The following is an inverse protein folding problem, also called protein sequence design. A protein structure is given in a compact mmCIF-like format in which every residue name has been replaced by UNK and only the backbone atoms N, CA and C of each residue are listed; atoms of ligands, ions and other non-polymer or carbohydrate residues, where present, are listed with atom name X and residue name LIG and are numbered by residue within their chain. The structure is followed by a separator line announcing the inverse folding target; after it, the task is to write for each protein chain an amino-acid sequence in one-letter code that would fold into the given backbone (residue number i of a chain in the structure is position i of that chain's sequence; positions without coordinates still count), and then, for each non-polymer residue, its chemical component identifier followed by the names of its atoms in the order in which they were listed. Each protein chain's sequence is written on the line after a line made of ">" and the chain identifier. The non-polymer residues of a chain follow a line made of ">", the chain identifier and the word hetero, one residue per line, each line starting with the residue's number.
data_IF_949896655175
#
_entry.id   IF_949896655175
#
_cell.length_a   1.000
_cell.length_b   1.000
_cell.length_c   1.000
_cell.angle_alpha   90.00
_cell.angle_beta   90.00
_cell.angle_gamma   90.00
#
_symmetry.space_group_name_H-M   'P 1'
#
loop_
_entity.id
_entity.type
_entity.pdbx_description
1 polymer ?
#
# COMPACT_ATOMS: atom_id res chain seq x y z
N UNK A 1 13.75 44.59 10.76
CA UNK A 1 12.38 43.03 11.39
C UNK A 1 11.38 43.30 11.10
N UNK A 2 10.38 42.55 10.55
CA UNK A 2 9.14 43.07 10.30
C UNK A 2 8.39 43.73 11.22
N UNK A 3 7.21 44.55 10.41
CA UNK A 3 6.92 45.27 11.43
C UNK A 3 5.58 44.33 12.41
N UNK A 4 5.52 44.31 13.31
CA UNK A 4 4.36 42.81 14.28
C UNK A 4 2.99 43.85 14.39
N UNK A 5 2.35 43.24 14.40
CA UNK A 5 0.69 43.58 14.91
C UNK A 5 0.56 44.39 16.57
N UNK A 6 0.16 45.43 16.44
CA UNK A 6 0.13 46.17 17.83
C UNK A 6 -0.62 45.59 18.81
N UNK A 7 -1.41 44.83 18.89
CA UNK A 7 -1.50 43.69 20.53
C UNK A 7 -0.78 42.81 20.24
N UNK A 8 -0.34 42.94 21.53
CA UNK A 8 0.40 41.49 22.07
C UNK A 8 0.27 39.85 22.24
N UNK A 9 -1.31 39.92 21.92
CA UNK A 9 -1.83 38.55 21.66
C UNK A 9 -1.69 38.22 20.48
N UNK A 10 -1.13 39.26 19.24
CA UNK A 10 -1.04 39.29 17.44
C UNK A 10 0.65 38.78 17.27
N UNK A 11 1.28 39.53 18.07
CA UNK A 11 2.58 39.73 18.61
C UNK A 11 3.12 38.18 18.63
N UNK A 12 2.36 38.00 19.55
CA UNK A 12 2.66 36.35 20.31
C UNK A 12 2.16 35.59 19.06
N UNK A 13 1.10 35.23 18.53
CA UNK A 13 0.84 34.69 17.80
C UNK A 13 1.32 34.34 16.27
N UNK A 14 1.99 35.13 15.86
CA UNK A 14 2.51 35.45 14.67
C UNK A 14 3.98 35.13 14.89
N UNK A 15 4.47 35.37 16.08
CA UNK A 15 5.81 34.77 16.76
C UNK A 15 5.57 32.98 16.49
N UNK A 16 4.73 32.73 17.09
CA UNK A 16 4.16 30.74 17.42
C UNK A 16 4.03 30.50 15.87
N UNK A 17 3.01 31.03 14.98
CA UNK A 17 3.14 30.60 13.76
C UNK A 17 3.61 31.52 12.88
N UNK A 18 5.82 31.29 12.79
CA UNK A 18 6.17 31.95 11.88
C UNK A 18 6.71 31.87 10.38
N UNK A 19 6.16 30.54 10.04
CA UNK A 19 6.29 29.77 9.12
C UNK A 19 5.15 30.49 8.13
N UNK A 20 5.17 31.67 7.25
CA UNK A 20 4.18 32.24 6.35
C UNK A 20 4.28 32.07 5.20
N UNK A 21 5.08 31.55 4.46
CA UNK A 21 5.21 31.11 3.41
C UNK A 21 3.98 29.53 2.82
N UNK A 22 3.46 29.30 1.90
CA UNK A 22 2.76 28.75 1.23
C UNK A 22 1.50 28.85 2.55
N UNK A 23 1.21 29.68 3.08
CA UNK A 23 -0.31 29.34 3.57
C UNK A 23 -1.46 28.88 2.78
N UNK A 24 -2.04 28.36 3.61
CA UNK A 24 -3.83 28.01 3.20
C UNK A 24 -4.11 29.44 3.41
N UNK A 25 -5.56 29.62 2.31
CA UNK A 25 -6.58 30.72 3.03
C UNK A 25 -8.15 30.25 2.36
N UNK A 26 -8.99 29.85 3.37
CA UNK A 26 -10.44 29.21 2.68
C UNK A 26 -11.21 30.48 3.53
N UNK A 27 -12.79 30.52 1.98
CA UNK A 27 -14.01 31.26 2.46
C UNK A 27 -14.81 30.50 3.55
N UNK A 28 -14.95 31.49 4.53
CA UNK A 28 -16.04 30.90 5.51
C UNK A 28 -17.91 30.66 4.59
N UNK A 29 -18.05 31.01 3.95
CA UNK A 29 -19.31 31.29 3.16
C UNK A 29 -19.68 30.20 2.84
N UNK A 30 -19.41 29.03 2.28
CA UNK A 30 -20.13 27.44 2.18
C UNK A 30 -19.32 26.81 3.75
N UNK A 31 -20.32 26.73 4.80
CA UNK A 31 -20.46 25.91 5.99
C UNK A 31 -19.87 24.64 6.10
N UNK A 32 -20.75 24.22 4.82
CA UNK A 32 -20.16 22.81 4.46
C UNK A 32 -19.10 22.08 3.99
N UNK A 33 -18.02 22.90 3.39
CA UNK A 33 -16.80 22.90 2.69
C UNK A 33 -15.78 24.20 2.63
N UNK A 34 -14.97 24.03 3.55
CA UNK A 34 -14.03 25.44 3.20
C UNK A 34 -13.41 24.97 1.76
N UNK A 35 -13.33 25.90 0.81
CA UNK A 35 -12.35 25.95 -0.47
C UNK A 35 -10.82 26.42 -0.45
N UNK A 36 -10.34 25.48 0.04
CA UNK A 36 -8.98 25.90 0.84
C UNK A 36 -7.84 25.68 -0.42
N UNK A 37 -7.38 27.45 -0.56
CA UNK A 37 -6.30 27.46 -1.94
C UNK A 37 -4.84 27.56 -0.97
N UNK A 38 -3.47 27.70 -1.66
CA UNK A 38 -2.38 27.23 -1.29
C UNK A 38 -1.70 29.15 -2.05
N UNK A 39 -1.46 29.88 -0.89
CA UNK A 39 -0.39 31.40 -0.97
C UNK A 39 0.43 30.75 -1.81
N UNK A 40 1.00 31.14 -3.20
CA UNK A 40 2.24 30.82 -3.34
C UNK A 40 3.03 31.94 -4.23
N UNK A 41 2.52 32.90 -4.30
CA UNK A 41 2.92 33.90 -4.51
C UNK A 41 3.99 34.58 -3.75
N UNK A 42 3.70 35.01 -2.28
CA UNK A 42 4.55 35.72 -1.67
C UNK A 42 3.97 35.42 -0.57
N UNK A 43 4.85 35.23 1.10
CA UNK A 43 4.68 34.96 2.36
C UNK A 43 3.73 36.00 2.77
N UNK A 44 3.47 35.59 3.70
CA UNK A 44 1.77 36.79 4.33
C UNK A 44 2.93 37.52 5.26
N UNK A 45 2.78 38.63 5.49
CA UNK A 45 3.52 39.93 6.30
C UNK A 45 2.80 39.63 7.62
N UNK A 46 3.40 40.23 8.80
CA UNK A 46 2.58 39.77 10.68
C UNK A 46 1.70 40.43 10.37
N UNK A 47 0.95 41.14 10.29
CA UNK A 47 0.23 42.23 10.44
C UNK A 47 -1.18 41.63 9.46
N UNK A 48 -0.94 41.07 8.50
CA UNK A 48 -1.42 41.15 7.10
C UNK A 48 -2.08 39.65 7.59
N UNK A 49 -1.50 38.40 7.77
CA UNK A 49 -1.58 37.45 8.74
C UNK A 49 -2.56 37.09 9.84
N UNK A 50 -2.38 38.41 10.79
CA UNK A 50 -3.17 38.68 12.08
C UNK A 50 -4.35 38.98 11.27
N UNK A 51 -4.31 40.05 10.50
CA UNK A 51 -5.77 40.49 10.23
C UNK A 51 -6.59 39.08 9.63
N UNK A 52 -5.87 38.40 8.52
CA UNK A 52 -6.73 37.50 8.15
C UNK A 52 -7.45 36.69 9.19
N UNK A 53 -6.24 36.01 9.98
CA UNK A 53 -6.91 35.14 11.45
C UNK A 53 -8.11 36.01 12.19
N UNK A 54 -8.09 37.41 12.38
CA UNK A 54 -9.08 37.51 12.80
C UNK A 54 -10.36 37.95 11.64
N UNK A 55 -10.26 37.75 10.69
CA UNK A 55 -11.58 37.85 9.56
C UNK A 55 -12.53 36.67 9.70
N UNK A 56 -13.65 36.86 10.11
CA UNK A 56 -14.74 36.04 10.31
C UNK A 56 -14.88 35.29 8.92
N UNK A 57 -15.04 36.08 7.93
CA UNK A 57 -15.08 35.51 6.69
C UNK A 57 -14.37 34.53 6.03
N UNK A 58 -12.79 34.50 6.58
CA UNK A 58 -11.86 33.62 5.82
C UNK A 58 -11.31 32.98 7.21
N UNK A 59 -10.68 31.75 6.41
CA UNK A 59 -9.59 31.02 7.34
C UNK A 59 -8.43 30.92 6.70
N UNK A 60 -7.85 30.60 7.82
CA UNK A 60 -6.09 30.67 7.18
C UNK A 60 -5.32 29.39 8.03
N UNK A 61 -4.45 28.75 7.43
CA UNK A 61 -3.50 28.09 7.67
C UNK A 61 -2.23 28.02 7.34
N UNK A 62 -1.61 27.58 8.69
CA UNK A 62 0.26 27.68 8.37
C UNK A 62 0.59 26.40 7.99
N UNK A 63 2.12 25.77 7.48
CA UNK A 63 3.12 25.08 7.17
C UNK A 63 4.10 24.93 8.52
N UNK A 64 5.30 23.90 8.25
CA UNK A 64 6.42 23.76 9.18
C UNK A 64 7.43 24.60 8.49
N UNK A 65 8.56 24.67 9.25
CA UNK A 65 10.06 25.31 8.79
C UNK A 65 10.65 23.67 9.02
N UNK A 66 11.72 23.94 8.92
CA UNK A 66 12.84 22.79 9.09
C UNK A 66 12.59 22.53 10.76
N UNK A 67 12.49 23.39 11.77
CA UNK A 67 12.54 23.43 13.19
C UNK A 67 10.85 23.83 13.39
N UNK A 68 10.43 23.60 14.24
CA UNK A 68 8.98 23.75 15.25
C UNK A 68 9.14 23.81 16.65
N UNK A 69 8.07 25.01 17.05
CA UNK A 69 8.17 24.66 18.66
C UNK A 69 6.24 23.74 18.81
N UNK A 70 6.16 23.37 18.03
CA UNK A 70 4.66 22.79 17.97
C UNK A 70 4.63 21.41 17.01
N UNK A 71 3.29 20.74 17.46
CA UNK A 71 2.48 19.62 16.62
C UNK A 71 1.36 20.15 16.72
N UNK A 72 0.50 19.24 15.74
CA UNK A 72 -1.38 19.14 15.72
C UNK A 72 -1.80 17.76 15.56
N UNK A 73 -2.18 17.34 16.45
CA UNK A 73 -2.90 16.13 15.92
C UNK A 73 -4.26 16.77 15.86
N UNK A 74 -4.83 16.36 14.41
CA UNK A 74 -6.20 16.49 14.11
C UNK A 74 -7.03 15.50 14.01
N UNK A 75 -8.15 15.48 14.40
CA UNK A 75 -9.42 14.18 14.43
C UNK A 75 -10.35 14.57 14.31
N UNK A 76 -11.13 14.13 12.45
CA UNK A 76 -12.13 14.55 12.24
C UNK A 76 -13.19 14.25 12.94
N UNK A 77 -14.69 14.85 12.70
CA UNK A 77 -15.83 14.68 12.88
C UNK A 77 -16.41 13.12 12.58
N UNK A 78 -16.83 12.32 13.78
CA UNK A 78 -17.20 11.02 13.03
C UNK A 78 -16.13 10.16 13.64
N UNK A 79 -15.06 10.47 13.89
CA UNK A 79 -13.41 9.66 13.56
C UNK A 79 -13.82 8.53 14.93
N UNK A 80 -13.58 7.39 14.56
CA UNK A 80 -13.73 6.58 16.01
C UNK A 80 -12.77 6.80 16.73
N UNK A 81 -11.23 7.48 16.76
CA UNK A 81 -10.37 7.78 17.71
C UNK A 81 -10.88 9.10 18.63
N UNK A 82 -11.70 9.77 18.47
CA UNK A 82 -13.14 10.77 19.71
C UNK A 82 -13.01 9.96 20.56
N UNK A 83 -13.39 8.80 20.84
CA UNK A 83 -13.85 7.96 21.58
C UNK A 83 -12.00 7.49 22.64
N UNK A 84 -11.11 7.61 21.83
CA UNK A 84 -9.90 6.58 22.13
C UNK A 84 -9.06 8.05 22.71
N UNK A 85 -9.63 9.60 22.93
CA UNK A 85 -8.50 10.50 23.46
C UNK A 85 -7.70 10.04 24.50
N UNK A 86 -8.44 9.32 25.50
CA UNK A 86 -7.29 9.38 26.98
C UNK A 86 -6.09 7.69 26.57
N UNK A 87 -6.69 7.14 25.24
CA UNK A 87 -5.03 6.39 24.45
C UNK A 87 -4.35 6.86 24.08
N UNK A 88 -5.13 7.61 23.71
CA UNK A 88 -4.39 8.67 22.07
C UNK A 88 -3.70 9.25 23.03
N UNK A 89 -3.91 10.05 24.09
CA UNK A 89 -2.73 11.03 24.93
C UNK A 89 -1.82 10.00 25.68
N UNK A 90 -2.69 8.86 26.08
CA UNK A 90 -1.30 8.29 27.14
C UNK A 90 -0.35 7.38 25.89
N UNK A 91 -0.34 7.25 24.54
CA UNK A 91 0.41 6.67 23.83
C UNK A 91 1.41 7.68 23.43
N UNK A 92 1.10 8.96 23.22
CA UNK A 92 2.22 10.48 23.17
C UNK A 92 2.97 10.55 24.44
N UNK A 93 2.41 10.76 25.80
CA UNK A 93 2.91 10.40 26.94
C UNK A 93 4.40 9.34 27.15
N UNK A 94 4.37 8.47 26.61
CA UNK A 94 5.49 7.07 25.79
C UNK A 94 6.66 8.36 25.03
N UNK A 95 6.72 9.37 24.41
CA UNK A 95 7.43 9.57 23.53
C UNK A 95 7.30 10.94 24.13
N UNK A 96 7.50 11.82 25.33
CA UNK A 96 7.92 12.19 26.48
C UNK A 96 6.86 13.82 26.01
N UNK A 97 5.45 13.41 25.45
CA UNK A 97 4.31 14.31 24.82
C UNK A 97 3.38 14.42 26.32
N UNK A 98 3.46 14.80 27.39
CA UNK A 98 2.76 14.62 28.19
C UNK A 98 1.02 15.18 28.36
N UNK A 99 1.22 16.63 28.16
CA UNK A 99 -0.06 17.67 28.03
C UNK A 99 0.26 18.04 26.46
N UNK A 100 -1.48 18.10 26.55
CA UNK A 100 -1.80 18.85 24.99
C UNK A 100 -3.07 19.48 25.71
N UNK A 101 -3.17 20.74 24.42
CA UNK A 101 -4.20 22.16 23.96
C UNK A 101 -5.36 21.29 23.19
N UNK A 102 -6.55 20.77 24.09
CA UNK A 102 -7.47 20.70 23.43
C UNK A 102 -8.52 21.73 22.53
N UNK A 103 -8.70 21.53 21.66
CA UNK A 103 -9.81 22.48 21.11
C UNK A 103 -10.36 21.71 19.87
N UNK A 104 -12.20 21.94 19.65
CA UNK A 104 -12.83 22.02 18.63
C UNK A 104 -12.38 22.56 17.32
N UNK A 105 -12.01 22.05 16.48
CA UNK A 105 -11.58 22.53 14.87
C UNK A 105 -12.97 23.33 14.20
N UNK A 106 -13.89 22.80 14.44
CA UNK A 106 -15.15 23.79 13.72
C UNK A 106 -16.26 22.87 14.52
N UNK A 107 -17.46 23.64 13.96
CA UNK A 107 -19.08 23.38 14.58
C UNK A 107 -18.91 21.85 14.04
N UNK A 108 -18.63 21.32 13.40
CA UNK A 108 -18.68 19.85 12.99
C UNK A 108 -18.35 19.07 13.85
N UNK A 109 -17.32 19.16 15.20
CA UNK A 109 -17.21 18.95 16.17
C UNK A 109 -15.67 17.93 16.05
N UNK A 110 -14.92 18.22 15.05
CA UNK A 110 -13.67 18.30 14.94
C UNK A 110 -12.89 18.44 16.03
N UNK A 111 -11.49 17.69 15.96
CA UNK A 111 -10.68 18.16 17.11
C UNK A 111 -9.47 18.46 16.65
N UNK A 112 -8.67 19.42 17.60
CA UNK A 112 -7.47 19.47 17.20
C UNK A 112 -6.64 19.47 18.56
N UNK A 113 -5.26 18.64 19.06
CA UNK A 113 -4.60 18.66 19.98
C UNK A 113 -3.79 18.98 19.58
N UNK A 114 -3.65 20.24 19.92
CA UNK A 114 -2.16 21.33 19.91
C UNK A 114 -1.13 20.93 20.75
N UNK A 115 0.60 20.82 20.24
CA UNK A 115 1.22 19.99 21.74
C UNK A 115 2.71 20.94 21.38
N UNK A 116 2.42 22.09 22.35
CA UNK A 116 3.69 23.16 22.56
C UNK A 116 4.53 22.60 23.17
N UNK A 117 5.99 23.28 22.56
CA UNK A 117 7.05 22.48 23.01
C UNK A 117 7.84 23.84 23.58
N UNK A 118 8.87 23.59 24.49
CA UNK A 118 9.49 24.79 24.95
C UNK A 118 10.64 24.79 24.11
N UNK A 119 11.16 24.17 23.74
CA UNK A 119 12.41 24.66 22.62
C UNK A 119 12.20 23.99 21.01
N UNK A 120 12.53 24.40 20.44
CA UNK A 120 12.59 24.25 18.85
C UNK A 120 13.17 22.44 18.89
N UNK A 121 12.42 21.78 17.83
CA UNK A 121 12.85 20.76 17.47
C UNK A 121 12.70 20.41 16.23
N UNK A 122 13.49 19.09 15.56
CA UNK A 122 13.65 19.05 14.10
C UNK A 122 11.98 18.76 14.04
N UNK A 123 11.39 19.48 12.85
CA UNK A 123 10.14 18.89 12.31
C UNK A 123 10.17 17.67 11.50
N UNK A 124 11.07 17.38 11.06
CA UNK A 124 11.09 16.21 10.29
C UNK A 124 11.32 15.10 11.42
N UNK A 125 11.52 15.12 12.93
CA UNK A 125 12.29 14.08 13.42
C UNK A 125 10.73 14.03 14.27
N UNK A 126 10.02 15.44 14.39
CA UNK A 126 8.75 15.24 15.02
C UNK A 126 7.71 14.48 14.44
N UNK A 127 7.76 14.69 13.38
CA UNK A 127 6.63 13.98 12.51
C UNK A 127 7.27 12.44 12.14
N UNK A 128 8.05 12.03 12.22
CA UNK A 128 8.94 10.67 12.48
C UNK A 128 8.59 10.06 13.81
N UNK A 129 8.83 10.56 15.13
CA UNK A 129 8.13 10.43 15.89
C UNK A 129 6.47 10.36 16.35
N UNK A 130 6.36 11.00 15.90
CA UNK A 130 4.28 11.03 16.38
C UNK A 130 3.78 9.56 15.62
N UNK A 131 4.64 9.90 14.06
CA UNK A 131 3.54 8.57 13.33
C UNK A 131 4.27 7.51 13.92
N UNK A 132 5.84 7.02 14.20
CA UNK A 132 6.01 5.70 14.89
C UNK A 132 5.74 5.63 16.33
N UNK A 133 5.54 6.51 17.12
CA UNK A 133 4.67 6.43 18.24
C UNK A 133 2.89 5.68 18.18
N UNK A 134 1.95 6.12 17.71
CA UNK A 134 1.06 6.41 17.67
C UNK A 134 0.79 5.06 16.83
N UNK A 135 1.45 4.48 15.32
CA UNK A 135 1.66 3.18 14.60
C UNK A 135 1.73 1.88 15.69
N UNK A 136 3.11 2.40 16.60
CA UNK A 136 3.13 1.45 17.11
C UNK A 136 2.33 0.91 18.63
N UNK A 137 1.40 1.79 18.75
CA UNK A 137 0.21 1.55 20.07
C UNK A 137 -1.46 1.45 18.95
N UNK A 138 -1.14 1.10 17.88
CA UNK A 138 -2.17 0.59 16.92
C UNK A 138 -3.01 1.67 16.31
N UNK A 139 -2.68 2.87 16.41
CA UNK A 139 -3.49 4.37 16.01
C UNK A 139 -3.27 3.62 14.52
N UNK A 140 -3.84 4.38 13.97
CA UNK A 140 -3.91 4.21 12.32
C UNK A 140 -4.13 5.68 11.57
N UNK A 141 -3.15 5.97 10.95
CA UNK A 141 -2.61 7.40 10.69
C UNK A 141 -3.30 7.41 8.95
N UNK A 142 -4.27 7.80 9.24
CA UNK A 142 -5.38 8.35 7.97
C UNK A 142 -5.76 9.50 7.48
N UNK A 143 -6.14 10.10 6.20
CA UNK A 143 -6.56 11.38 6.48
C UNK A 143 -8.07 11.17 6.28
N UNK A 144 -8.61 12.22 6.65
CA UNK A 144 -10.36 12.19 7.18
C UNK A 144 -10.59 11.96 8.69
N UNK A 145 -9.86 11.12 9.12
CA UNK A 145 -9.55 10.15 10.71
C UNK A 145 -9.01 11.05 11.65
N UNK A 146 -7.32 10.66 11.06
CA UNK A 146 -6.48 10.90 12.48
C UNK A 146 -4.78 11.15 11.35
N UNK A 147 -5.18 12.89 11.69
CA UNK A 147 -4.03 13.51 10.50
C UNK A 147 -3.05 14.12 11.63
N UNK A 148 -1.62 14.11 11.15
CA UNK A 148 -0.37 14.78 12.33
C UNK A 148 0.52 15.60 11.33
N UNK A 149 0.17 16.51 12.05
CA UNK A 149 0.94 17.67 11.61
C UNK A 149 2.05 18.38 12.38
N UNK A 150 3.76 17.86 12.00
CA UNK A 150 3.92 18.21 10.59
C UNK A 150 3.97 16.27 10.39
N UNK A 151 3.73 16.14 9.02
CA UNK A 151 3.55 15.06 8.47
C UNK A 151 4.58 14.44 7.87
N UNK A 152 4.90 13.38 7.57
CA UNK A 152 6.17 12.95 7.23
C UNK A 152 6.23 13.22 5.69
N UNK A 153 6.54 13.84 5.11
CA UNK A 153 6.89 14.23 3.59
C UNK A 153 8.26 13.71 3.32
N UNK A 154 8.16 13.05 1.87
CA UNK A 154 9.30 13.17 0.96
C UNK A 154 10.46 14.05 1.18
N UNK A 155 11.60 13.36 0.73
CA UNK A 155 13.11 14.10 0.34
C UNK A 155 12.30 14.84 -1.10
N UNK A 156 12.01 16.27 -1.70
CA UNK A 156 11.98 16.45 -2.89
C UNK A 156 13.79 15.76 -3.44
N UNK A 157 13.74 16.16 -4.95
CA UNK A 157 14.53 16.29 -5.47
C UNK A 157 15.12 17.69 -5.73
N UNK A 158 15.98 18.31 -4.43
CA UNK A 158 16.37 19.66 -4.56
C UNK A 158 17.36 19.84 -5.77
N UNK A 159 18.05 18.96 -6.43
CA UNK A 159 18.61 19.10 -7.26
C UNK A 159 18.11 19.37 -8.81
N UNK A 160 16.50 18.99 -8.54
CA UNK A 160 16.01 20.19 -10.11
C UNK A 160 14.82 21.15 -9.40
N UNK A 161 15.39 21.52 -8.06
CA UNK A 161 14.53 22.39 -7.46
C UNK A 161 13.45 22.14 -6.82
N UNK A 162 12.86 21.05 -7.20
CA UNK A 162 11.96 20.86 -6.25
C UNK A 162 12.03 20.55 -4.78
N UNK A 163 11.11 21.64 -4.36
CA UNK A 163 10.63 21.34 -3.13
C UNK A 163 9.31 20.53 -2.58
N UNK A 164 9.50 19.69 -1.26
CA UNK A 164 7.81 19.28 -0.91
C UNK A 164 7.95 19.78 0.70
N UNK A 165 6.87 20.31 0.66
CA UNK A 165 6.30 21.15 1.94
C UNK A 165 6.01 20.17 2.84
N UNK A 166 5.58 20.63 4.21
CA UNK A 166 4.79 19.89 5.08
C UNK A 166 3.45 20.33 4.19
N UNK A 167 2.54 19.32 5.41
CA UNK A 167 0.78 19.72 5.24
C UNK A 167 0.21 20.81 5.50
N UNK A 168 -0.19 21.73 5.48
CA UNK A 168 -0.93 22.78 6.18
C UNK A 168 -1.50 22.40 7.13
N UNK A 169 -2.07 23.10 7.94
CA UNK A 169 -2.90 22.84 9.11
C UNK A 169 -3.80 24.17 9.14
N UNK A 170 -4.67 24.72 9.87
CA UNK A 170 -5.55 25.39 10.07
C UNK A 170 -4.98 26.01 11.72
N UNK A 171 -5.35 27.44 11.52
CA UNK A 171 -4.99 28.04 12.89
C UNK A 171 -6.01 28.11 13.85
N UNK A 172 -5.72 28.14 14.75
CA UNK A 172 -6.84 27.85 16.24
C UNK A 172 -7.61 29.14 16.49
N UNK A 173 -8.76 28.95 16.83
CA UNK A 173 -9.44 30.17 17.57
C UNK A 173 -9.55 31.00 16.73
N UNK A 174 -10.54 30.72 15.75
CA UNK A 174 -9.94 32.18 14.16
C UNK A 174 -11.79 32.33 14.56
N UNK A 175 -12.34 33.50 14.27
CA UNK A 175 -14.34 33.74 14.53
C UNK A 175 -14.59 33.15 13.37
N UNK A 176 -15.69 33.40 13.30
CA UNK A 176 -16.91 32.37 12.74
C UNK A 176 -16.53 31.07 12.84
N UNK A 177 -16.07 30.19 12.58
CA UNK A 177 -15.09 29.13 12.29
C UNK A 177 -15.96 28.07 13.65
N UNK A 178 -16.17 28.11 14.42
CA UNK A 178 -16.84 27.48 15.43
C UNK A 178 -15.92 26.69 16.13
N UNK A 179 -14.28 27.08 16.37
CA UNK A 179 -12.95 27.16 17.16
C UNK A 179 -12.97 26.73 18.34
N UNK A 180 -13.21 26.44 19.47
CA UNK A 180 -12.83 26.76 20.87
C UNK A 180 -12.34 25.80 21.47
N UNK A 181 -11.63 26.21 22.49
CA UNK A 181 -10.99 25.76 23.67
C UNK A 181 -11.81 24.55 24.52
N UNK A 182 -11.10 23.82 24.56
CA UNK A 182 -12.00 22.39 25.30
C UNK A 182 -11.29 22.70 26.57
N UNK A 183 -11.87 21.79 27.67
CA UNK A 183 -11.04 21.38 29.05
C UNK A 183 -10.48 20.26 28.56
N UNK A 184 -9.92 19.46 29.76
CA UNK A 184 -9.53 18.21 29.60
C UNK A 184 -10.60 16.88 29.42
N UNK A 185 -12.00 17.23 29.64
CA UNK A 185 -12.88 16.71 28.96
C UNK A 185 -14.02 16.62 28.09
N UNK A 186 -12.88 17.37 27.61
CA UNK A 186 -13.43 17.65 25.84
C UNK A 186 -14.63 18.66 25.92
N UNK A 187 -14.99 19.37 27.27
CA UNK A 187 -16.09 20.12 27.29
C UNK A 187 -15.78 21.96 26.56
N UNK A 188 -16.24 22.58 26.34
CA UNK A 188 -16.25 23.84 25.14
C UNK A 188 -16.44 24.88 26.63
N UNK A 189 -14.71 25.45 26.67
CA UNK A 189 -14.99 27.13 27.29
C UNK A 189 -14.88 28.22 26.94
N UNK A 190 -14.69 28.05 25.70
CA UNK A 190 -14.86 29.32 24.75
C UNK A 190 -13.67 29.52 23.83
N UNK A 191 -13.79 30.57 22.72
CA UNK A 191 -12.95 30.73 21.74
C UNK A 191 -11.90 32.35 22.15
N UNK A 192 -11.27 32.23 23.54
CA UNK A 192 -10.23 33.25 23.76
C UNK A 192 -8.88 33.32 23.53
N UNK A 193 -8.12 33.65 23.15
CA UNK A 193 -6.71 33.47 22.28
C UNK A 193 -5.64 33.55 23.38
N UNK A 194 -5.69 34.34 24.75
CA UNK A 194 -5.26 34.33 26.22
C UNK A 194 -5.50 33.12 26.71
N UNK A 195 -6.36 32.84 27.09
CA UNK A 195 -6.95 31.66 27.66
C UNK A 195 -6.03 30.16 26.99
N UNK A 196 -5.96 30.45 25.48
CA UNK A 196 -5.73 29.44 24.88
C UNK A 196 -4.04 29.13 25.19
N UNK A 197 -2.74 30.39 24.90
CA UNK A 197 -2.02 31.00 25.29
C UNK A 197 -1.44 30.81 26.62
N UNK A 198 -2.53 30.79 27.51
CA UNK A 198 -1.71 30.22 28.87
C UNK A 198 -1.60 29.07 29.11
N UNK A 199 -2.72 28.04 28.69
CA UNK A 199 -2.86 26.57 28.42
C UNK A 199 -1.39 25.96 27.43
N UNK A 200 -0.91 26.83 26.43
CA UNK A 200 -0.43 26.83 25.92
C UNK A 200 1.40 26.38 26.57
N UNK A 201 1.92 27.34 27.28
CA UNK A 201 2.82 27.49 28.30
C UNK A 201 2.56 27.01 29.17
N UNK A 202 1.83 26.26 30.07
CA UNK A 202 1.79 25.25 30.47
C UNK A 202 2.12 23.95 30.34
N UNK A 203 1.33 23.71 29.04
CA UNK A 203 1.60 22.20 28.40
C UNK A 203 3.23 22.24 27.75
N UNK A 204 3.17 23.18 27.58
CA UNK A 204 4.83 23.19 26.90
C UNK A 204 5.83 23.03 27.97
N UNK A 205 5.72 23.88 29.54
CA UNK A 205 6.67 23.42 30.13
C UNK A 205 6.61 22.46 30.90
N UNK A 206 5.09 21.20 30.40
CA UNK A 206 5.19 20.10 31.38
C UNK A 206 5.73 18.96 30.02
N UNK A 207 6.39 18.96 28.92
CA UNK A 207 6.67 18.14 28.44
C UNK A 207 7.78 18.03 28.69
N UNK A 208 7.71 16.20 28.91
CA UNK A 208 9.21 15.73 29.02
C UNK A 208 10.85 16.06 27.60
N UNK A 209 11.12 16.62 27.62
CA UNK A 209 12.17 17.15 26.67
C UNK A 209 13.05 16.21 26.34
N UNK A 210 13.42 15.43 27.60
CA UNK A 210 14.80 14.23 27.60
C UNK A 210 14.50 13.18 26.72
N UNK A 211 12.76 12.25 27.27
CA UNK A 211 12.62 11.28 26.57
C UNK A 211 11.95 11.92 25.01
N UNK A 212 11.60 12.88 24.96
CA UNK A 212 11.91 13.63 23.43
C UNK A 212 12.10 13.40 22.56
N UNK A 213 13.45 14.15 22.81
CA UNK A 213 15.01 13.94 22.25
C UNK A 213 15.52 12.89 21.81
N UNK A 214 15.14 11.96 22.87
CA UNK A 214 15.66 10.61 22.63
C UNK A 214 14.13 9.81 22.05
N UNK A 215 13.21 9.63 21.84
CA UNK A 215 12.29 9.60 20.76
C UNK A 215 12.57 9.68 19.11
N UNK A 216 12.88 11.36 19.40
CA UNK A 216 13.22 12.23 18.20
C UNK A 216 13.85 11.51 17.26
N UNK A 217 15.54 11.31 18.01
CA UNK A 217 16.68 10.55 17.58
C UNK A 217 16.44 9.27 17.02
N UNK A 218 15.46 8.23 18.08
CA UNK A 218 15.72 6.74 17.68
C UNK A 218 14.76 6.69 16.49
N UNK A 219 13.46 8.23 16.20
CA UNK A 219 12.51 7.67 15.35
C UNK A 219 13.41 7.96 14.23
N UNK A 220 14.43 9.23 13.78
CA UNK A 220 15.18 9.58 13.14
C UNK A 220 15.70 8.09 12.53
N UNK A 221 16.15 7.42 13.31
CA UNK A 221 17.40 5.78 12.80
C UNK A 221 16.23 5.46 12.61
N UNK A 222 15.75 4.82 12.75
CA UNK A 222 14.71 3.87 12.44
C UNK A 222 14.02 4.40 10.64
N UNK A 223 13.77 5.33 11.10
CA UNK A 223 13.24 6.02 9.67
C UNK A 223 14.85 6.07 8.39
N UNK A 224 15.80 6.16 9.10
CA UNK A 224 17.09 6.08 7.93
C UNK A 224 17.46 4.53 7.67
N UNK A 225 17.36 3.54 8.86
CA UNK A 225 17.70 1.74 9.44
C UNK A 225 16.20 1.40 8.77
N UNK A 226 15.28 1.42 8.33
CA UNK A 226 14.19 1.17 8.04
C UNK A 226 14.94 0.92 6.31
N UNK A 227 15.06 -0.46 6.17
CA UNK A 227 15.60 -1.29 4.86
C UNK A 227 14.47 -0.10 3.65
N UNK A 228 14.96 0.73 2.95
CA UNK A 228 13.93 0.70 1.66
C UNK A 228 13.20 -0.99 1.97
N UNK A 229 12.21 -1.10 2.61
CA UNK A 229 11.53 -2.51 2.10
C UNK A 229 11.93 -3.12 1.26
N UNK A 230 12.82 -4.09 1.29
CA UNK A 230 12.65 -4.72 0.56
C UNK A 230 11.19 -5.87 0.78
N UNK A 231 10.47 -4.98 0.11
CA UNK A 231 8.79 -5.45 -0.16
C UNK A 231 9.49 -6.93 -0.71
N UNK A 232 9.21 -8.06 0.55
CA UNK A 232 9.21 -9.14 0.28
C UNK A 232 9.00 -9.39 -1.15
N UNK A 233 9.92 -9.77 -2.04
CA UNK A 233 10.16 -9.84 -3.64
C UNK A 233 8.99 -10.52 -3.92
N UNK A 234 7.74 -10.78 -4.73
CA UNK A 234 6.61 -11.14 -5.31
C UNK A 234 7.33 -12.82 -4.87
N UNK A 235 9.00 -13.03 -5.69
CA UNK A 235 9.32 -14.08 -5.07
C UNK A 235 9.08 -14.70 -3.71
N UNK A 236 10.10 -14.11 -2.78
CA UNK A 236 9.57 -14.32 -1.33
C UNK A 236 8.60 -14.30 -0.44
N UNK A 237 7.85 -13.51 -1.08
CA UNK A 237 6.20 -13.89 -0.57
C UNK A 237 5.71 -15.11 -1.34
N UNK A 238 5.89 -15.21 -2.11
CA UNK A 238 5.09 -16.74 -3.06
C UNK A 238 5.80 -17.82 -2.53
N UNK A 239 7.28 -17.66 -2.23
CA UNK A 239 8.15 -19.02 -1.10
C UNK A 239 7.37 -18.90 -0.48
N UNK A 240 7.02 -18.18 0.70
CA UNK A 240 6.61 -18.19 2.05
C UNK A 240 4.79 -18.89 2.14
N UNK A 241 4.48 -18.40 0.72
CA UNK A 241 2.94 -18.80 0.76
C UNK A 241 2.88 -20.36 0.15
N UNK A 242 3.81 -20.92 -0.37
CA UNK A 242 4.09 -22.21 -0.74
C UNK A 242 4.22 -23.23 0.65
N UNK A 243 5.35 -22.63 1.38
CA UNK A 243 5.94 -22.96 2.52
C UNK A 243 4.77 -22.91 3.67
N UNK A 244 4.20 -22.22 4.04
CA UNK A 244 2.70 -22.20 4.72
C UNK A 244 1.50 -23.23 4.02
N UNK A 245 1.30 -23.35 2.77
CA UNK A 245 0.28 -24.29 2.01
C UNK A 245 0.88 -25.82 2.55
N UNK A 246 2.01 -26.11 1.95
CA UNK A 246 2.81 -27.16 2.72
C UNK A 246 3.08 -27.58 3.73
N UNK A 247 3.31 -26.67 4.64
CA UNK A 247 3.50 -26.87 6.20
C UNK A 247 2.46 -27.01 6.50
N UNK A 248 1.41 -26.80 6.50
CA UNK A 248 -0.50 -26.84 6.81
C UNK A 248 -0.62 -28.41 6.45
N UNK A 249 -0.33 -28.88 5.38
CA UNK A 249 -0.40 -30.26 4.79
C UNK A 249 -1.62 -30.64 4.25
N UNK A 250 -2.53 -31.47 4.51
CA UNK A 250 -3.63 -32.20 3.92
C UNK A 250 -4.88 -31.77 5.14
N UNK A 251 -6.19 -30.56 4.73
CA UNK A 251 -6.62 -30.66 5.61
C UNK A 251 -8.61 -30.89 4.65
N UNK A 252 -8.40 -31.33 3.93
CA UNK A 252 -9.77 -32.01 3.48
C UNK A 252 -9.68 -32.47 2.32
N UNK A 253 -10.58 -32.80 1.50
CA UNK A 253 -10.85 -34.44 1.21
C UNK A 253 -10.86 -32.97 -0.98
N UNK A 254 -10.02 -34.33 -1.69
CA UNK A 254 -10.20 -32.87 -2.73
C UNK A 254 -8.53 -32.65 -3.60
N UNK A 255 -8.20 -32.52 -1.92
CA UNK A 255 -7.01 -31.55 -2.37
C UNK A 255 -5.60 -32.38 -3.26
N UNK A 256 -5.31 -33.35 -3.35
CA UNK A 256 -4.03 -33.92 -4.04
C UNK A 256 -3.48 -33.60 -4.97
N UNK A 257 -4.35 -33.12 -6.10
CA UNK A 257 -3.75 -32.42 -7.22
C UNK A 257 -3.58 -30.88 -6.98
N UNK A 258 -4.12 -29.82 -6.17
CA UNK A 258 -3.56 -28.72 -5.72
C UNK A 258 -2.20 -28.75 -5.26
N UNK A 259 -1.97 -29.59 -4.13
CA UNK A 259 -0.88 -29.95 -2.85
C UNK A 259 0.28 -30.36 -4.03
N UNK A 260 -0.02 -31.28 -4.53
CA UNK A 260 1.29 -32.17 -5.24
C UNK A 260 1.59 -30.83 -6.34
N UNK A 261 1.06 -29.94 -6.42
CA UNK A 261 1.04 -28.95 -7.67
C UNK A 261 2.56 -28.53 -6.85
N UNK A 262 1.64 -27.82 -5.54
CA UNK A 262 2.21 -27.03 -4.77
C UNK A 262 3.67 -27.30 -4.35
N UNK A 263 4.05 -28.58 -3.64
CA UNK A 263 5.04 -29.16 -3.34
C UNK A 263 6.23 -29.75 -4.40
N UNK A 264 5.57 -29.76 -5.55
CA UNK A 264 6.36 -29.87 -6.72
C UNK A 264 6.83 -28.99 -7.42
N UNK A 265 6.42 -27.60 -7.23
CA UNK A 265 6.42 -26.26 -7.73
C UNK A 265 7.62 -25.60 -6.70
N UNK A 266 7.26 -25.94 -5.51
CA UNK A 266 8.27 -25.35 -5.03
C UNK A 266 9.93 -26.05 -4.74
N UNK A 267 9.77 -27.72 -4.94
CA UNK A 267 11.14 -28.15 -5.22
C UNK A 267 11.78 -28.07 -6.76
N UNK A 268 11.03 -27.21 -7.41
CA UNK A 268 11.98 -27.08 -8.93
C UNK A 268 12.01 -25.69 -8.84
N UNK A 269 11.44 -24.92 -8.53
CA UNK A 269 11.58 -23.61 -8.31
C UNK A 269 13.55 -23.07 -7.16
N UNK A 270 12.19 -23.68 -6.03
CA UNK A 270 13.41 -23.23 -5.07
C UNK A 270 14.40 -23.89 -4.24
N UNK A 271 14.25 -25.23 -4.93
CA UNK A 271 15.27 -26.59 -4.38
C UNK A 271 16.10 -26.77 -5.64
N UNK A 272 15.86 -26.48 -6.56
CA UNK A 272 16.30 -26.67 -8.38
C UNK A 272 16.27 -28.26 -8.34
N UNK A 273 15.33 -28.78 -7.89
CA UNK A 273 14.98 -30.17 -8.17
C UNK A 273 14.24 -30.75 -9.55
N UNK A 274 14.98 -32.00 -9.88
CA UNK A 274 14.89 -32.22 -11.57
C UNK A 274 14.20 -33.39 -11.73
N UNK A 275 13.84 -33.96 -12.68
CA UNK A 275 13.88 -35.56 -13.17
C UNK A 275 13.32 -36.60 -12.13
N UNK A 276 14.32 -37.31 -11.55
CA UNK A 276 13.72 -38.55 -10.45
C UNK A 276 13.95 -37.93 -9.29
N UNK A 277 14.79 -36.61 -8.78
CA UNK A 277 14.75 -36.36 -7.29
C UNK A 277 13.54 -35.31 -7.19
N UNK A 278 13.17 -34.88 -7.75
CA UNK A 278 12.26 -33.60 -7.81
C UNK A 278 10.76 -34.73 -7.69
N UNK A 279 10.87 -35.91 -8.11
CA UNK A 279 9.60 -36.62 -7.97
C UNK A 279 9.65 -37.45 -6.99
N UNK A 280 10.52 -38.10 -6.12
CA UNK A 280 11.08 -38.66 -4.99
C UNK A 280 11.28 -37.54 -3.42
N UNK A 281 11.10 -36.34 -3.96
CA UNK A 281 10.99 -34.86 -3.06
C UNK A 281 9.81 -34.62 -2.94
N UNK A 282 8.59 -35.21 -4.26
CA UNK A 282 7.03 -34.61 -3.76
C UNK A 282 6.76 -35.30 -3.08
N UNK A 283 7.14 -36.84 -3.57
CA UNK A 283 6.28 -38.25 -2.70
C UNK A 283 6.36 -38.16 -1.06
N UNK A 284 8.06 -37.93 -1.01
CA UNK A 284 8.28 -37.74 0.57
C UNK A 284 7.64 -36.43 1.08
N UNK A 285 7.41 -35.45 0.45
CA UNK A 285 6.96 -34.30 1.28
C UNK A 285 5.64 -34.33 1.53
N UNK A 286 4.53 -35.10 0.37
CA UNK A 286 3.30 -34.83 0.46
C UNK A 286 2.90 -36.35 1.37
N UNK A 287 3.90 -37.33 1.56
CA UNK A 287 3.90 -38.13 2.10
C UNK A 287 3.84 -37.99 3.93
N UNK A 288 4.70 -37.52 4.66
CA UNK A 288 5.16 -36.68 5.57
C UNK A 288 4.68 -35.26 6.04
N UNK A 289 3.71 -34.86 5.17
CA UNK A 289 2.71 -33.69 5.22
C UNK A 289 1.45 -34.37 6.99
N UNK A 290 1.26 -33.16 7.74
CA UNK A 290 0.05 -33.51 8.18
C UNK A 290 -1.22 -33.87 7.77
N UNK A 291 -2.09 -35.16 8.13
CA UNK A 291 -3.55 -35.19 7.29
C UNK A 291 -3.34 -36.39 6.05
N UNK A 292 -2.26 -36.48 5.58
CA UNK A 292 -2.26 -37.31 4.30
C UNK A 292 -2.91 -38.39 4.48
N UNK A 293 -2.67 -39.38 5.87
CA UNK A 293 -3.39 -40.74 5.91
C UNK A 293 -4.79 -40.58 5.82
N UNK A 294 -5.93 -39.50 6.22
CA UNK A 294 -6.94 -38.78 6.63
C UNK A 294 -7.60 -37.94 5.56
N UNK A 295 -7.07 -37.65 4.68
CA UNK A 295 -7.75 -36.46 3.49
C UNK A 295 -7.43 -36.90 2.56
N UNK A 296 -5.87 -37.52 1.81
CA UNK A 296 -5.73 -37.84 0.52
C UNK A 296 -6.62 -39.02 0.53
N UNK A 297 -7.30 -39.73 -0.78
CA UNK A 297 -8.05 -40.65 -1.06
C UNK A 297 -7.01 -41.38 -2.11
N UNK A 298 -6.04 -40.75 -2.50
CA UNK A 298 -5.11 -41.54 -3.56
C UNK A 298 -3.59 -42.41 -3.08
N UNK A 299 -4.24 -42.91 -1.73
CA UNK A 299 -2.64 -43.73 -1.20
C UNK A 299 -2.13 -44.78 -2.06
N UNK A 300 -2.79 -45.40 -3.41
CA UNK A 300 -2.76 -46.61 -3.67
C UNK A 300 -2.25 -45.83 -4.70
N UNK A 301 -2.32 -44.70 -5.72
CA UNK A 301 -1.80 -43.89 -6.83
C UNK A 301 -1.09 -42.72 -6.76
N UNK A 302 -0.30 -42.46 -5.42
CA UNK A 302 0.23 -41.30 -5.04
C UNK A 302 1.46 -40.92 -5.56
N UNK A 303 2.42 -42.26 -5.65
CA UNK A 303 3.79 -42.44 -6.64
C UNK A 303 3.67 -42.35 -7.75
N UNK A 304 2.15 -42.35 -8.70
CA UNK A 304 2.27 -42.28 -10.07
C UNK A 304 1.61 -40.93 -10.31
N UNK A 305 0.80 -40.07 -8.99
CA UNK A 305 0.29 -38.72 -9.54
C UNK A 305 1.35 -37.57 -9.00
N UNK A 306 2.28 -37.99 -8.26
CA UNK A 306 3.96 -37.27 -7.67
C UNK A 306 4.53 -37.38 -9.06
N UNK A 307 4.60 -38.13 -9.59
CA UNK A 307 5.52 -38.66 -11.59
C UNK A 307 5.12 -37.29 -12.15
N UNK A 308 3.81 -37.14 -12.14
CA UNK A 308 2.49 -36.47 -13.48
C UNK A 308 3.19 -34.90 -13.23
N UNK A 309 2.83 -34.91 -11.67
CA UNK A 309 2.85 -33.30 -11.36
C UNK A 309 4.46 -33.09 -11.36
N UNK A 310 5.53 -33.88 -11.11
CA UNK A 310 7.00 -33.32 -11.46
C UNK A 310 7.57 -33.38 -12.43
N UNK A 311 6.41 -33.82 -13.28
CA UNK A 311 6.93 -33.98 -14.97
C UNK A 311 5.96 -32.38 -15.31
N UNK A 312 4.92 -32.43 -14.87
CA UNK A 312 4.18 -31.30 -15.62
C UNK A 312 4.92 -29.75 -14.85
N UNK A 313 5.35 -29.73 -14.13
CA UNK A 313 5.96 -28.72 -13.27
C UNK A 313 7.23 -27.84 -13.89
N UNK A 314 8.12 -29.26 -14.43
CA UNK A 314 9.00 -28.68 -15.05
C UNK A 314 9.42 -28.28 -16.93
N UNK A 315 7.79 -28.10 -16.88
CA UNK A 315 6.81 -27.58 -18.16
C UNK A 315 6.53 -26.45 -18.02
N UNK A 316 6.41 -25.78 -17.09
CA UNK A 316 5.21 -24.49 -16.95
C UNK A 316 6.37 -23.59 -15.69
N UNK A 317 7.36 -24.04 -14.42
CA UNK A 317 8.07 -23.36 -13.96
C UNK A 317 9.42 -23.60 -14.45
N UNK A 318 10.46 -22.26 -13.79
CA UNK A 318 11.67 -22.74 -13.82
C UNK A 318 12.31 -22.28 -12.92
N UNK A 319 13.81 -23.05 -12.46
CA UNK A 319 14.36 -23.25 -11.17
C UNK A 319 14.79 -21.46 -11.48
N UNK A 320 14.63 -20.78 -9.78
CA UNK A 320 14.45 -19.48 -9.77
C UNK A 320 15.99 -19.05 -10.21
N UNK A 321 15.93 -17.72 -11.07
CA UNK A 321 16.87 -17.30 -11.27
C UNK A 321 17.43 -18.27 -12.85
N UNK A 322 17.21 -18.89 -13.54
CA UNK A 322 17.10 -19.11 -14.95
C UNK A 322 16.31 -18.25 -15.97
N UNK A 323 16.72 -18.29 -17.04
CA UNK A 323 15.82 -17.53 -18.47
C UNK A 323 14.14 -18.51 -18.44
N UNK A 324 14.00 -18.17 -18.63
CA UNK A 324 12.49 -18.79 -19.10
C UNK A 324 12.36 -19.04 -20.45
N UNK A 325 12.62 -20.62 -20.98
CA UNK A 325 13.10 -20.93 -22.41
C UNK A 325 11.26 -20.91 -23.42
N UNK A 326 10.83 -19.98 -23.56
CA UNK A 326 9.30 -19.90 -23.84
C UNK A 326 9.39 -20.83 -24.82
N UNK A 327 9.25 -21.99 -25.35
CA UNK A 327 8.98 -22.25 -26.57
C UNK A 327 7.42 -22.54 -26.84
N UNK A 328 7.26 -21.66 -27.62
CA UNK A 328 5.98 -20.98 -28.22
C UNK A 328 5.20 -22.10 -29.44
N UNK A 329 5.83 -23.00 -29.47
CA UNK A 329 5.53 -24.38 -30.15
C UNK A 329 4.60 -25.17 -29.13
N UNK A 330 4.39 -25.08 -28.24
CA UNK A 330 3.76 -26.37 -26.97
C UNK A 330 2.51 -25.64 -27.30
N UNK A 331 2.36 -24.51 -26.68
CA UNK A 331 0.99 -23.51 -26.99
C UNK A 331 -0.03 -23.88 -28.08
N UNK A 332 0.65 -23.90 -28.99
CA UNK A 332 0.52 -23.83 -30.66
C UNK A 332 0.08 -25.45 -30.94
N UNK A 333 0.45 -26.62 -30.12
CA UNK A 333 0.02 -28.02 -30.16
C UNK A 333 -1.05 -28.08 -29.43
N UNK A 334 -0.77 -27.57 -27.94
CA UNK A 334 -2.35 -27.64 -27.44
C UNK A 334 -3.08 -26.76 -27.64
N UNK A 335 -3.32 -26.15 -28.38
CA UNK A 335 -4.55 -25.18 -29.19
C UNK A 335 -4.93 -26.82 -30.35
N UNK A 336 -3.66 -26.97 -30.76
CA UNK A 336 -4.26 -27.74 -32.27
C UNK A 336 -4.55 -29.17 -31.69
N UNK A 337 -4.85 -29.69 -30.68
CA UNK A 337 -4.92 -30.60 -29.81
C UNK A 337 -6.73 -30.54 -29.65
N UNK A 338 -6.78 -29.68 -28.62
CA UNK A 338 -7.69 -28.76 -28.13
C UNK A 338 -8.80 -28.88 -29.30
N UNK A 339 -8.29 -28.31 -30.52
CA UNK A 339 -9.06 -28.19 -31.36
C UNK A 339 -9.82 -29.34 -32.32
N UNK A 340 -8.82 -30.08 -32.30
CA UNK A 340 -8.89 -31.67 -32.56
C UNK A 340 -9.86 -32.36 -32.02
N UNK A 341 -10.16 -31.89 -30.57
CA UNK A 341 -10.74 -33.03 -29.65
C UNK A 341 -12.56 -32.35 -29.74
N UNK A 342 -12.71 -31.17 -29.50
CA UNK A 342 -13.66 -30.02 -29.52
C UNK A 342 -14.06 -30.80 -31.02
N UNK A 343 -13.48 -30.91 -32.63
CA UNK A 343 -13.96 -31.55 -33.54
C UNK A 343 -14.46 -32.65 -33.57
N UNK A 344 -13.50 -33.67 -32.73
CA UNK A 344 -14.63 -34.86 -32.73
C UNK A 344 -15.75 -35.07 -32.12
N UNK A 345 -15.60 -34.25 -30.73
CA UNK A 345 -17.14 -33.80 -30.12
C UNK A 345 -18.24 -33.30 -30.95
N UNK A 346 -18.00 -32.72 -31.62
CA UNK A 346 -19.10 -31.92 -32.50
C UNK A 346 -19.27 -32.74 -33.45
N UNK A 347 -18.92 -33.78 -34.44
CA UNK A 347 -18.73 -34.37 -35.35
C UNK A 347 -19.61 -35.51 -34.39
N UNK A 348 -19.25 -36.26 -33.34
CA UNK A 348 -19.67 -37.29 -32.66
C UNK A 348 -21.68 -36.91 -31.83
N UNK A 349 -21.49 -35.44 -31.81
CA UNK A 349 -23.09 -34.95 -31.20
C UNK A 349 -23.77 -34.50 -32.48
N UNK A 350 -23.27 -33.98 -33.88
CA UNK A 350 -23.68 -34.16 -34.74
C UNK A 350 -24.28 -35.85 -35.46
N UNK A 351 -23.39 -36.80 -35.65
CA UNK A 351 -23.88 -37.95 -35.98
C UNK A 351 -24.86 -38.73 -35.01
N UNK A 352 -24.58 -38.46 -33.68
CA UNK A 352 -25.70 -39.23 -32.52
C UNK A 352 -27.04 -37.96 -32.82
N UNK A 353 -26.78 -37.03 -33.12
CA UNK A 353 -28.38 -35.86 -33.41
C UNK A 353 -29.09 -36.76 -35.03
N UNK A 354 -28.33 -36.72 -35.81
CA UNK A 354 -29.02 -37.49 -37.23
C UNK A 354 -29.55 -38.82 -36.55
N UNK A 355 -28.76 -39.74 -36.10
CA UNK A 355 -29.12 -41.14 -35.72
C UNK A 355 -30.49 -40.86 -34.65
N UNK A 356 -30.06 -40.01 -33.98
CA UNK A 356 -31.92 -39.75 -33.12
C UNK A 356 -32.91 -39.36 -34.12
N UNK A 357 -32.42 -38.64 -35.22
CA UNK A 357 -33.20 -37.90 -35.65
C UNK A 357 -34.32 -39.06 -36.62
N UNK A 358 -33.76 -40.08 -37.41
CA UNK A 358 -33.96 -41.13 -37.87
C UNK A 358 -35.03 -42.37 -37.35
N UNK A 359 -34.57 -42.16 -36.11
CA UNK A 359 -35.47 -42.80 -35.28
C UNK A 359 -36.82 -42.53 -34.83
N UNK A 360 -36.57 -41.19 -34.57
CA UNK A 360 -37.84 -40.17 -33.60
C UNK A 360 -37.37 -39.28 -32.60
N UNK A 361 -36.91 -37.87 -32.55
CA UNK A 361 -36.69 -37.43 -31.77
C UNK A 361 -37.22 -37.25 -30.30
N UNK A 362 -36.92 -37.39 -28.87
CA UNK A 362 -37.97 -37.33 -27.84
C UNK A 362 -38.61 -35.69 -27.61
N UNK A 363 -39.80 -35.39 -27.02
CA UNK A 363 -40.29 -34.14 -27.01
C UNK A 363 -39.77 -33.45 -26.02
N UNK A 364 -39.04 -34.05 -24.83
CA UNK A 364 -38.69 -33.21 -23.93
C UNK A 364 -37.24 -33.38 -23.90
N UNK A 365 -36.78 -31.90 -24.13
CA UNK A 365 -35.39 -31.62 -24.36
C UNK A 365 -34.28 -32.14 -23.07
N UNK A 366 -34.55 -32.25 -21.96
CA UNK A 366 -33.81 -32.96 -21.25
C UNK A 366 -33.39 -34.51 -21.08
N UNK A 367 -34.60 -35.35 -21.92
CA UNK A 367 -34.28 -36.54 -22.14
C UNK A 367 -34.13 -36.72 -23.66
N UNK A 368 -33.93 -35.75 -24.47
CA UNK A 368 -33.11 -35.48 -25.54
C UNK A 368 -31.62 -35.66 -25.53
N UNK A 369 -31.35 -34.75 -24.34
CA UNK A 369 -29.93 -34.46 -24.11
C UNK A 369 -29.24 -35.87 -23.15
N UNK A 370 -29.89 -36.46 -22.33
CA UNK A 370 -29.91 -37.31 -21.73
C UNK A 370 -29.17 -38.53 -22.63
N UNK A 371 -30.31 -39.06 -23.79
CA UNK A 371 -29.79 -40.10 -25.15
C UNK A 371 -28.46 -39.21 -25.68
N UNK A 372 -28.44 -38.66 -26.05
CA UNK A 372 -27.50 -37.53 -26.81
C UNK A 372 -26.11 -37.29 -26.04
N UNK A 373 -25.98 -37.57 -24.57
CA UNK A 373 -24.88 -37.88 -24.34
C UNK A 373 -24.51 -39.14 -24.08
N UNK A 374 -25.57 -40.22 -24.01
CA UNK A 374 -25.14 -41.61 -24.16
C UNK A 374 -24.76 -41.80 -25.50
N UNK A 375 -25.02 -41.96 -26.54
CA UNK A 375 -24.78 -42.00 -28.07
C UNK A 375 -23.70 -41.25 -28.63
N UNK A 376 -22.93 -39.95 -28.13
CA UNK A 376 -22.51 -39.34 -28.56
C UNK A 376 -20.97 -39.66 -27.43
N UNK A 377 -21.20 -40.35 -26.46
CA UNK A 377 -20.19 -40.54 -25.33
C UNK A 377 -19.51 -39.63 -24.93
N UNK A 378 -20.04 -38.50 -25.05
CA UNK A 378 -19.74 -37.47 -24.10
C UNK A 378 -20.51 -36.61 -22.65
N UNK A 379 -19.60 -35.75 -21.93
CA UNK A 379 -20.36 -35.37 -21.05
C UNK A 379 -21.42 -34.66 -20.73
N UNK A 380 -22.33 -34.68 -20.23
CA UNK A 380 -23.73 -33.03 -20.51
C UNK A 380 -22.70 -31.78 -20.17
N UNK A 381 -21.81 -31.41 -19.43
CA UNK A 381 -21.35 -30.15 -19.84
C UNK A 381 -20.21 -30.06 -20.80
N UNK A 382 -19.94 -30.66 -22.10
CA UNK A 382 -19.96 -30.66 -23.41
C UNK A 382 -20.84 -30.63 -24.21
N UNK A 383 -21.93 -30.75 -24.14
CA UNK A 383 -22.98 -31.30 -24.83
C UNK A 383 -23.56 -30.06 -25.07
N UNK A 384 -23.62 -29.12 -23.57
CA UNK A 384 -24.52 -28.12 -23.61
C UNK A 384 -23.45 -26.94 -24.27
N UNK A 385 -22.43 -27.07 -23.93
CA UNK A 385 -21.11 -26.19 -24.63
C UNK A 385 -21.69 -25.97 -26.52
N UNK A 386 -22.03 -27.12 -27.09
CA UNK A 386 -22.49 -26.75 -28.47
C UNK A 386 -24.04 -27.41 -28.88
N UNK A 387 -24.60 -26.50 -28.32
CA UNK A 387 -26.30 -26.17 -28.36
C UNK A 387 -27.10 -25.95 -29.65
N UNK A 388 -25.89 -25.27 -30.85
CA UNK A 388 -25.91 -24.77 -31.79
C UNK A 388 -25.94 -26.38 -32.59
N UNK A 389 -25.70 -27.08 -32.47
CA UNK A 389 -25.89 -28.76 -33.05
C UNK A 389 -26.92 -29.50 -32.94
N UNK A 390 -27.81 -29.80 -31.79
CA UNK A 390 -28.73 -30.44 -30.98
C UNK A 390 -29.87 -29.85 -30.32
N UNK A 391 -29.98 -28.44 -30.24
CA UNK A 391 -30.94 -27.52 -29.22
C UNK A 391 -31.97 -27.22 -30.66
N UNK A 392 -33.38 -27.08 -30.63
CA UNK A 392 -34.01 -26.51 -31.28
C UNK A 392 -34.56 -25.03 -31.25
N UNK A 393 -34.24 -24.48 -30.23
CA UNK A 393 -34.10 -23.24 -30.33
C UNK A 393 -33.08 -22.46 -30.39
N UNK A 394 -31.79 -23.27 -30.56
CA UNK A 394 -30.66 -22.48 -30.87
C UNK A 394 -30.09 -22.81 -32.43
N UNK A 395 -31.21 -23.73 -33.07
CA UNK A 395 -30.65 -24.05 -34.18
C UNK A 395 -31.66 -23.13 -35.56
N UNK A 396 -31.37 -21.90 -35.63
CA UNK A 396 -31.44 -21.79 -37.11
C UNK A 396 -30.60 -20.08 -37.33
N UNK A 397 -30.14 -19.71 -38.03
CA UNK A 397 -29.68 -18.59 -38.62
C UNK A 397 -28.56 -18.81 -40.07
N UNK A 398 -28.68 -19.42 -40.77
CA UNK A 398 -27.90 -19.54 -42.19
C UNK A 398 -28.94 -19.83 -43.30
N UNK A 399 -29.03 -18.49 -43.79
CA UNK A 399 -29.65 -18.23 -45.29
C UNK A 399 -28.48 -17.46 -46.24
N UNK A 400 -28.35 -17.73 -47.15
CA UNK A 400 -27.24 -17.33 -47.97
C UNK A 400 -27.98 -16.08 -48.96
N UNK A 401 -27.36 -15.16 -48.68
CA UNK A 401 -27.79 -13.80 -49.71
C UNK A 401 -26.92 -13.86 -50.99
N UNK A 402 -27.92 -14.07 -52.15
CA UNK A 402 -27.54 -13.82 -53.33
C UNK A 402 -27.18 -12.40 -53.74
N UNK A 403 -26.25 -11.94 -54.83
CA UNK A 403 -25.00 -10.84 -55.12
C UNK A 403 -25.87 -10.12 -55.61
N UNK A 404 -25.53 -8.61 -54.99
CA UNK A 404 -25.60 -7.30 -55.89
C UNK A 404 -25.03 -7.02 -56.53
N UNK A 405 -23.92 -6.87 -57.66
CA UNK A 405 -22.91 -6.28 -58.02
C UNK A 405 -23.17 -4.34 -58.35
N UNK A 406 -21.82 -3.88 -58.20
CA UNK A 406 -21.63 -2.60 -58.56
C UNK A 406 -20.97 -1.62 -57.73
N UNK A 407 -19.82 -1.31 -57.76
CA UNK A 407 -19.17 -0.43 -57.97
C UNK A 407 -17.35 -0.08 -57.95
N UNK A 408 -16.59 -0.32 -58.77
CA UNK A 408 -15.96 0.50 -59.49
C UNK A 408 -14.03 0.88 -58.82
N UNK A 409 -13.24 0.16 -59.46
CA UNK A 409 -12.13 0.58 -59.83
C UNK A 409 -11.36 1.86 -59.37
N UNK A 410 -10.07 1.74 -57.90
CA UNK A 410 -8.84 2.21 -58.19
C UNK A 410 -8.17 3.79 -58.66
N UNK A 411 -7.04 3.92 -58.87
CA UNK A 411 -5.96 3.73 -57.85
C UNK A 411 -4.76 5.18 -57.87
N UNK A 412 -4.17 5.26 -56.79
CA UNK A 412 -2.33 6.19 -57.17
C UNK A 412 -2.70 7.45 -56.67
N UNK A 413 -1.54 8.56 -56.28
CA UNK A 413 -0.35 8.05 -55.62
C UNK A 413 0.18 9.03 -54.89
N UNK A 414 1.66 9.17 -54.65
CA UNK A 414 2.33 9.99 -53.70
C UNK A 414 2.21 10.84 -53.77
N UNK A 415 2.82 12.44 -52.70
CA UNK A 415 4.55 12.22 -52.45
C UNK A 415 4.69 12.51 -50.87
N UNK A 416 5.60 13.18 -50.05
CA UNK A 416 6.09 13.56 -48.70
C UNK A 416 6.61 14.73 -48.87
N UNK A 417 6.87 15.89 -48.02
CA UNK A 417 7.74 16.47 -47.70
C UNK A 417 8.31 16.95 -46.53
N UNK A 418 9.60 17.06 -45.99
CA UNK A 418 9.82 16.86 -44.95
C UNK A 418 10.83 18.75 -44.49
N UNK A 419 11.13 19.34 -43.64
CA UNK A 419 10.67 19.62 -42.50
C UNK A 419 11.17 21.48 -42.12
N UNK A 420 11.18 22.25 -40.94
CA UNK A 420 11.33 23.40 -40.91
C UNK A 420 11.75 23.28 -39.09
N UNK A 421 12.94 23.92 -38.88
CA UNK A 421 12.95 24.50 -37.78
C UNK A 421 13.05 25.96 -37.43
N UNK A 422 12.48 26.96 -36.54
CA UNK A 422 13.78 27.90 -35.72
C UNK A 422 13.66 27.56 -34.27
N UNK A 423 14.73 28.51 -33.53
CA UNK A 423 14.84 28.17 -32.25
C UNK A 423 14.47 30.17 -31.58
N UNK A 424 13.90 30.06 -30.39
CA UNK A 424 14.69 30.90 -29.47
C UNK A 424 14.82 30.80 -28.55
N UNK A 425 16.11 31.39 -27.86
CA UNK A 425 17.04 31.27 -27.06
C UNK A 425 16.69 32.66 -25.88
N UNK A 426 16.04 32.51 -24.65
CA UNK A 426 16.95 34.04 -23.68
C UNK A 426 17.17 33.39 -22.75
N UNK A 427 18.16 33.08 -21.81
CA UNK A 427 18.70 33.93 -20.77
C UNK A 427 18.46 33.21 -19.42
N UNK A 428 19.17 32.35 -19.12
CA UNK A 428 19.63 31.76 -17.63
C UNK A 428 20.10 33.17 -17.11
N UNK A 429 19.90 33.50 -15.66
CA UNK A 429 20.30 34.75 -14.54
C UNK A 429 19.91 33.89 -13.55
N UNK A 430 21.63 33.32 -12.78
CA UNK A 430 21.72 33.16 -11.33
C UNK A 430 20.98 32.80 -10.50
N UNK A 431 21.11 31.51 -9.85
CA UNK A 431 20.87 31.49 -8.64
C UNK A 431 21.70 30.84 -7.77
N UNK A 432 22.55 30.77 -6.74
CA UNK A 432 23.54 30.89 -5.93
C UNK A 432 23.59 29.47 -4.97
N UNK A 433 24.33 28.73 -4.97
CA UNK A 433 24.49 27.91 -3.47
C UNK A 433 25.43 28.33 -2.60
N UNK A 434 24.66 28.12 -1.43
CA UNK A 434 25.67 27.63 -0.01
C UNK A 434 24.52 26.71 0.86
N UNK A 435 25.58 26.00 1.01
CA UNK A 435 25.79 24.91 1.76
C UNK A 435 26.14 24.67 2.99
N UNK A 436 25.45 23.72 3.47
CA UNK A 436 26.24 22.95 5.02
C UNK A 436 26.07 21.89 5.64
N UNK A 437 27.66 20.42 5.02
CA UNK A 437 28.35 20.43 6.36
C UNK A 437 27.52 19.82 7.39
N UNK A 438 27.83 18.58 7.13
CA UNK A 438 27.15 17.30 8.01
C UNK A 438 28.42 17.26 9.38
N UNK A 439 28.51 17.30 10.38
CA UNK A 439 29.48 16.91 11.69
C UNK A 439 28.26 15.79 12.56
N UNK A 440 28.77 14.28 12.20
CA UNK A 440 28.38 13.22 13.22
C UNK A 440 28.93 13.20 14.36
N UNK A 441 28.03 13.09 15.72
CA UNK A 441 28.25 12.11 16.88
C UNK A 441 27.71 11.08 17.14
N UNK A 442 28.19 9.99 17.35
CA UNK A 442 28.00 8.77 18.00
C UNK A 442 28.06 8.61 19.55
N UNK A 443 26.76 8.32 20.00
CA UNK A 443 26.78 8.01 21.37
C UNK A 443 25.90 6.37 21.62
N UNK A 444 26.73 6.18 22.42
CA UNK A 444 25.93 4.08 22.93
C UNK A 444 25.22 4.04 23.94
N UNK A 445 24.80 3.07 23.35
CA UNK A 445 23.48 2.39 24.10
C UNK A 445 23.18 1.96 25.18
N UNK A 446 22.02 2.43 26.27
CA UNK A 446 21.67 1.06 26.83
C UNK A 446 20.22 1.85 27.62
N UNK A 447 19.02 1.55 27.69
CA UNK A 447 17.98 1.51 28.08
C UNK A 447 16.40 2.27 26.70
N UNK A 448 16.37 1.26 26.27
CA UNK A 448 14.78 1.36 25.45
C UNK A 448 14.27 0.18 25.32
N UNK A 449 12.95 -0.07 25.90
CA UNK A 449 12.32 -1.09 26.14
C UNK A 449 11.28 -1.64 25.00
N UNK A 450 10.62 -0.28 24.72
CA UNK A 450 10.18 0.05 23.85
C UNK A 450 10.03 -0.02 21.95
N UNK A 451 11.03 -0.39 21.40
CA UNK A 451 11.34 -0.54 20.30
C UNK A 451 11.92 -1.84 19.99
N UNK A 452 11.12 -2.42 19.04
CA UNK A 452 12.03 -4.05 18.72
C UNK A 452 13.56 -3.91 18.07
N UNK A 453 13.92 -4.89 18.69
CA UNK A 453 15.51 -4.97 18.20
C UNK A 453 14.94 -5.95 17.67
N UNK A 454 15.88 -6.19 16.13
CA UNK A 454 15.83 -7.29 15.11
C UNK A 454 17.23 -7.67 15.08
N UNK A 455 16.72 -8.69 16.27
CA UNK A 455 18.56 -9.74 16.49
C UNK A 455 18.94 -10.20 15.03
N UNK A 456 20.17 -10.24 15.01
CA UNK A 456 21.26 -11.18 14.52
C UNK A 456 22.35 -11.17 15.11
N UNK A 457 22.63 -12.21 15.62
CA UNK A 457 24.13 -12.46 15.89
C UNK A 457 24.65 -14.49 15.09
N UNK A 458 25.49 -13.65 14.09
CA UNK A 458 26.57 -14.75 13.99
C UNK A 458 27.73 -13.64 13.37
N UNK A 459 28.97 -13.65 14.67
CA UNK A 459 30.05 -12.83 14.95
C UNK A 459 30.53 -14.42 14.26
N UNK A 460 31.64 -13.74 12.95
CA UNK A 460 33.10 -14.96 12.94
C UNK A 460 33.96 -14.17 13.94
N UNK A 461 34.99 -15.12 14.56
CA UNK A 461 36.10 -14.59 14.94
C UNK A 461 37.22 -16.15 14.81
N UNK A 462 37.74 -15.97 13.82
CA UNK A 462 38.91 -16.12 13.70
C UNK A 462 40.76 -15.95 14.72
N UNK A 463 40.92 -17.00 15.07
CA UNK A 463 42.40 -16.40 15.58
C UNK A 463 42.87 -17.01 17.06
N UNK A 464 43.93 -18.31 16.05
CA UNK A 464 44.80 -19.10 16.95
C UNK A 464 45.40 -18.28 18.11
N UNK A 465 46.09 -19.04 19.25
CA UNK A 465 46.33 -20.54 19.67
C UNK A 465 47.08 -20.63 21.13
N UNK A 466 47.64 -21.70 21.04
CA UNK A 466 48.57 -22.09 22.18
C UNK A 466 47.94 -22.85 23.15
N UNK A 467 48.04 -24.48 23.11
CA UNK A 467 48.41 -25.50 23.74
C UNK A 467 48.45 -25.74 25.62
N UNK A 468 47.70 -26.47 26.01
CA UNK A 468 48.23 -27.44 27.04
C UNK A 468 47.50 -28.33 27.37
N UNK A 469 47.75 -29.55 26.76
CA UNK A 469 47.08 -30.81 27.32
C UNK A 469 47.60 -31.67 28.62
N UNK A 470 46.97 -31.81 29.76
CA UNK A 470 47.25 -33.32 30.63
C UNK A 470 45.50 -33.87 31.28
N UNK A 471 45.04 -34.35 30.70
CA UNK A 471 44.03 -35.17 31.56
C UNK A 471 44.77 -36.66 32.19
N UNK A 472 43.95 -36.95 33.09
CA UNK A 472 44.83 -38.04 34.27
C UNK A 472 44.87 -39.26 33.99
N UNK A 473 45.75 -40.24 33.66
CA UNK A 473 46.05 -41.32 34.47
C UNK A 473 47.68 -42.09 34.23
#
# INVERSE_FOLDING_TARGET
>A
MEPLPQSLIGQRFCETFSYRWMCIEGSTENAAKTDWRTITKYPLKPRVFWAKHQDAGQQVGVRFDKDTRYAVIDIDAGSAILNQIPLLRAALETIGIVRTVPLRSSWSGGLHLYIPLPAPVSTFGLACALRQCLESQGFEIKDGQLEIFPNIKAFGAFWEGKFTEYKAHRLPLQPGSGSCLLTEDLQPIGGDLERFFYAWDVAALCQDMDELHQALSIARDNRRRRPRRRAVGPVEEWKNELELEISEGWTGHGQTNSLLKSIACYGHVFERLEGASLREYTERIATSRPGFERWCQHHHDITMRCKVWAAAVQKYYWPLGTEPKRDRSLGRFMSAINRRRQEDACDRISAAYEQLRAVGLPEQIRELAKRLTQHAKCSMATLYKHLDLWHPEHSVCNTPPTPTTSATDSPSDRPIPSPIQTAETLANQGVTPRGGKYEGCSAETSHLKNLSPGGRGRGRGEGEGFSTGAAPT
#
